data_IF_659365219020
#
_entry.id   IF_659365219020
#
_cell.length_a   1.000
_cell.length_b   1.000
_cell.length_c   1.000
_cell.angle_alpha   90.00
_cell.angle_beta   90.00
_cell.angle_gamma   90.00
#
_symmetry.space_group_name_H-M   'P 1'
#
loop_
_entity.id
_entity.type
_entity.pdbx_description
1 polymer ?
#
# COMPACT_ATOMS: atom_id res chain seq x y z
N UNK A 1 -45.22 -53.52 20.51
CA UNK A 1 -44.11 -52.25 19.98
C UNK A 1 -43.46 -52.36 18.61
N UNK A 2 -43.52 -51.74 17.62
CA UNK A 2 -42.90 -51.43 15.97
C UNK A 2 -41.74 -51.39 16.22
N UNK A 3 -41.08 -52.36 15.62
CA UNK A 3 -39.75 -51.70 15.80
C UNK A 3 -39.02 -50.94 14.88
N UNK A 4 -38.43 -50.15 15.22
CA UNK A 4 -38.39 -48.98 14.27
C UNK A 4 -36.69 -49.53 13.47
N UNK A 5 -37.54 -49.36 12.48
CA UNK A 5 -35.99 -49.70 11.22
C UNK A 5 -35.44 -48.22 10.74
N UNK A 6 -34.15 -48.32 11.15
CA UNK A 6 -33.11 -47.66 10.43
C UNK A 6 -32.27 -47.77 9.34
N UNK A 7 -31.97 -46.41 8.33
CA UNK A 7 -31.36 -46.72 7.39
C UNK A 7 -30.03 -47.55 7.39
N UNK A 8 -29.61 -48.59 6.52
CA UNK A 8 -28.12 -49.06 6.61
C UNK A 8 -27.35 -48.16 6.49
N UNK A 9 -26.14 -47.65 7.24
CA UNK A 9 -25.45 -46.95 7.35
C UNK A 9 -24.12 -47.41 7.11
N UNK A 10 -22.98 -47.30 6.43
CA UNK A 10 -21.49 -48.02 6.00
C UNK A 10 -20.50 -46.89 5.59
N UNK A 11 -19.85 -45.96 6.63
CA UNK A 11 -18.81 -45.33 6.16
C UNK A 11 -18.18 -45.62 5.14
N UNK A 12 -17.24 -46.96 5.15
CA UNK A 12 -16.76 -48.19 4.44
C UNK A 12 -16.99 -48.16 3.13
N UNK A 13 -18.11 -47.88 2.56
CA UNK A 13 -19.52 -48.29 1.26
C UNK A 13 -18.15 -48.04 0.61
N UNK A 14 -17.24 -49.03 -0.47
CA UNK A 14 -16.96 -49.36 -1.78
C UNK A 14 -17.72 -49.30 -2.83
N UNK A 15 -17.76 -47.74 -3.83
CA UNK A 15 -18.21 -47.54 -4.99
C UNK A 15 -17.28 -48.14 -6.05
N UNK A 16 -18.21 -49.12 -6.94
CA UNK A 16 -17.35 -49.25 -8.12
C UNK A 16 -17.11 -47.83 -9.23
N UNK A 17 -17.69 -46.91 -9.22
CA UNK A 17 -17.35 -45.68 -10.23
C UNK A 17 -17.56 -44.53 -9.12
N UNK A 18 -16.75 -43.74 -8.78
CA UNK A 18 -17.08 -42.64 -8.02
C UNK A 18 -18.03 -41.61 -8.37
N UNK A 19 -19.02 -41.47 -8.24
CA UNK A 19 -19.70 -40.05 -8.82
C UNK A 19 -18.71 -38.66 -9.20
N UNK A 20 -19.46 -38.06 -10.31
CA UNK A 20 -18.84 -36.71 -10.31
C UNK A 20 -18.89 -36.11 -9.20
N UNK A 21 -18.11 -35.21 -8.91
CA UNK A 21 -18.06 -34.31 -7.21
C UNK A 21 -19.10 -33.04 -7.95
N UNK A 22 -19.31 -32.56 -9.20
CA UNK A 22 -20.04 -31.78 -10.14
C UNK A 22 -21.26 -31.71 -10.14
N UNK A 23 -21.57 -33.48 -9.57
CA UNK A 23 -22.94 -33.78 -9.85
C UNK A 23 -23.28 -33.80 -7.96
N UNK A 24 -22.74 -33.64 -7.30
CA UNK A 24 -23.03 -33.58 -5.75
C UNK A 24 -23.37 -31.58 -5.36
N UNK A 25 -22.51 -30.80 -6.15
CA UNK A 25 -23.39 -29.83 -6.51
C UNK A 25 -24.55 -29.22 -7.04
N UNK A 26 -25.27 -28.36 -6.19
CA UNK A 26 -26.34 -27.96 -6.81
C UNK A 26 -26.59 -27.19 -8.07
N UNK A 27 -27.26 -27.24 -8.66
CA UNK A 27 -27.56 -26.01 -10.54
C UNK A 27 -27.39 -25.05 -10.11
N UNK A 28 -27.63 -24.39 -8.95
CA UNK A 28 -28.11 -23.22 -9.00
C UNK A 28 -27.38 -22.30 -7.50
N UNK A 29 -25.91 -23.53 -7.28
CA UNK A 29 -25.15 -23.36 -6.61
C UNK A 29 -24.08 -21.93 -7.04
N UNK A 30 -23.85 -20.95 -6.20
CA UNK A 30 -23.32 -20.11 -6.27
C UNK A 30 -21.13 -20.17 -6.97
N UNK A 31 -21.20 -21.01 -6.85
CA UNK A 31 -19.61 -21.41 -7.13
C UNK A 31 -20.35 -21.66 -8.57
N UNK A 32 -20.88 -22.00 -8.95
CA UNK A 32 -20.93 -22.34 -10.73
C UNK A 32 -20.83 -20.89 -11.17
N UNK A 33 -21.67 -20.27 -10.50
CA UNK A 33 -21.39 -18.57 -11.14
C UNK A 33 -20.10 -18.15 -11.13
N UNK A 34 -19.20 -18.40 -9.85
CA UNK A 34 -18.16 -18.04 -9.58
C UNK A 34 -16.93 -18.71 -10.76
N UNK A 35 -17.34 -20.13 -10.63
CA UNK A 35 -16.88 -20.65 -12.10
C UNK A 35 -17.07 -19.52 -13.56
N UNK A 36 -18.18 -19.66 -14.06
CA UNK A 36 -18.90 -18.84 -15.41
C UNK A 36 -18.19 -17.67 -15.40
N UNK A 37 -18.04 -17.07 -14.01
CA UNK A 37 -17.70 -15.60 -13.93
C UNK A 37 -16.24 -15.33 -14.80
N UNK A 38 -15.16 -16.73 -14.07
CA UNK A 38 -13.88 -16.19 -14.13
C UNK A 38 -13.68 -17.14 -15.45
N UNK A 39 -14.07 -18.01 -15.66
CA UNK A 39 -14.19 -18.55 -17.36
C UNK A 39 -14.32 -17.68 -18.14
N UNK A 40 -15.27 -16.02 -18.23
CA UNK A 40 -15.50 -15.64 -19.13
C UNK A 40 -14.54 -14.10 -19.26
N UNK A 41 -13.62 -14.33 -18.31
CA UNK A 41 -12.71 -13.00 -18.12
C UNK A 41 -11.45 -13.50 -18.96
N UNK A 42 -10.67 -12.29 -19.39
CA UNK A 42 -8.86 -12.22 -19.97
C UNK A 42 -8.51 -12.09 -19.06
N UNK A 43 -7.64 -13.00 -18.75
CA UNK A 43 -6.61 -13.19 -17.90
C UNK A 43 -5.06 -13.13 -18.47
N UNK A 44 -4.72 -12.62 -20.05
CA UNK A 44 -3.80 -12.11 -20.34
C UNK A 44 -2.50 -12.02 -19.75
N UNK A 45 -2.91 -11.02 -19.03
CA UNK A 45 -2.25 -10.23 -18.12
C UNK A 45 -1.74 -10.69 -16.68
N UNK A 46 -2.35 -11.49 -16.60
CA UNK A 46 -2.11 -12.63 -15.28
C UNK A 46 -0.78 -13.54 -15.77
N UNK A 47 -0.92 -14.29 -16.79
CA UNK A 47 -0.13 -15.43 -18.04
C UNK A 47 1.23 -14.79 -18.06
N UNK A 48 1.12 -13.10 -18.14
CA UNK A 48 2.94 -12.34 -18.55
C UNK A 48 3.21 -12.01 -16.97
N UNK A 49 2.70 -12.32 -15.71
CA UNK A 49 3.83 -12.51 -14.60
C UNK A 49 4.61 -13.69 -14.66
N UNK A 50 4.27 -14.98 -15.32
CA UNK A 50 4.48 -15.91 -14.73
C UNK A 50 6.04 -16.04 -15.65
N UNK A 51 6.90 -17.14 -15.47
CA UNK A 51 8.20 -17.27 -16.23
C UNK A 51 7.71 -18.61 -16.74
N UNK A 52 8.75 -18.59 -18.41
CA UNK A 52 8.37 -19.78 -18.62
C UNK A 52 9.19 -20.90 -18.29
N UNK A 53 10.04 -20.94 -17.68
CA UNK A 53 11.34 -21.52 -16.85
C UNK A 53 10.81 -21.68 -15.51
N UNK A 54 11.24 -23.15 -14.73
CA UNK A 54 10.84 -23.66 -13.56
C UNK A 54 9.67 -24.52 -13.15
N UNK A 55 9.45 -24.66 -12.11
CA UNK A 55 8.48 -25.68 -11.79
C UNK A 55 7.39 -25.16 -12.53
N UNK A 56 6.01 -25.87 -12.75
CA UNK A 56 4.96 -25.90 -12.91
C UNK A 56 4.10 -25.12 -12.54
N UNK A 57 3.69 -23.75 -12.75
CA UNK A 57 2.91 -23.18 -11.54
C UNK A 57 0.99 -23.63 -11.43
N UNK A 58 0.92 -23.68 -10.17
CA UNK A 58 -0.84 -24.04 -10.93
C UNK A 58 -1.36 -22.68 -11.52
N UNK A 59 -2.36 -23.25 -12.51
CA UNK A 59 -3.39 -22.40 -13.03
C UNK A 59 -4.04 -20.77 -13.05
N UNK A 60 -3.71 -19.77 -13.17
CA UNK A 60 -3.95 -18.66 -12.79
C UNK A 60 -5.45 -18.27 -12.47
N UNK A 61 -6.43 -18.99 -13.46
CA UNK A 61 -7.34 -19.11 -13.54
C UNK A 61 -8.46 -19.67 -12.30
N UNK A 62 -7.55 -20.85 -12.18
CA UNK A 62 -8.01 -21.86 -10.90
C UNK A 62 -7.92 -21.19 -9.40
N UNK A 63 -6.61 -20.50 -9.47
CA UNK A 63 -6.50 -19.72 -8.69
C UNK A 63 -7.33 -18.49 -8.30
N UNK A 64 -7.73 -17.70 -9.03
CA UNK A 64 -8.63 -16.72 -8.53
C UNK A 64 -10.03 -16.94 -8.48
N UNK A 65 -10.37 -18.38 -9.07
CA UNK A 65 -11.81 -18.99 -8.90
C UNK A 65 -11.61 -19.49 -7.00
N UNK A 66 -10.62 -20.09 -6.31
CA UNK A 66 -11.02 -20.16 -5.21
C UNK A 66 -10.67 -19.24 -4.25
N UNK A 67 -9.67 -17.93 -4.59
CA UNK A 67 -9.91 -16.71 -3.99
C UNK A 67 -11.10 -15.99 -3.91
N UNK A 68 -11.70 -15.93 -5.42
CA UNK A 68 -12.67 -15.02 -5.26
C UNK A 68 -14.25 -16.00 -4.34
N UNK A 69 -14.30 -16.98 -4.84
CA UNK A 69 -15.37 -18.00 -3.83
C UNK A 69 -15.28 -17.83 -2.42
N UNK A 70 -13.50 -18.04 -1.91
CA UNK A 70 -13.39 -17.88 -0.56
C UNK A 70 -13.93 -16.56 -0.28
N UNK A 71 -13.72 -15.44 -0.73
CA UNK A 71 -13.90 -14.12 -0.62
C UNK A 71 -15.31 -13.68 -0.66
N UNK A 72 -16.12 -14.39 -1.19
CA UNK A 72 -17.95 -14.64 -1.58
C UNK A 72 -17.71 -15.04 0.09
N UNK A 73 -17.08 -16.19 0.72
CA UNK A 73 -17.80 -16.60 1.97
C UNK A 73 -17.22 -16.21 2.98
N UNK A 74 -16.74 -14.75 3.21
CA UNK A 74 -15.86 -14.26 4.07
C UNK A 74 -14.70 -14.86 5.15
N UNK A 75 -13.94 -15.85 3.73
CA UNK A 75 -12.58 -16.39 4.19
C UNK A 75 -11.55 -15.78 3.71
N UNK A 76 -10.91 -14.63 3.96
CA UNK A 76 -9.85 -14.15 4.02
C UNK A 76 -8.49 -14.98 4.54
N UNK A 77 -8.44 -15.91 4.96
CA UNK A 77 -7.26 -16.28 5.79
C UNK A 77 -6.59 -17.75 4.49
N UNK A 78 -5.29 -17.79 4.05
CA UNK A 78 -5.38 -18.53 2.91
C UNK A 78 -5.01 -19.46 3.89
N UNK A 79 -4.89 -19.88 4.70
CA UNK A 79 -4.33 -20.90 5.67
C UNK A 79 -6.31 -21.62 5.93
N UNK A 80 -7.02 -20.52 6.01
CA UNK A 80 -8.21 -21.29 5.89
C UNK A 80 -8.40 -21.85 4.32
N UNK A 81 -8.10 -21.16 3.30
CA UNK A 81 -8.72 -22.06 2.12
C UNK A 81 -7.92 -22.76 2.13
N UNK A 82 -6.33 -23.63 2.13
CA UNK A 82 -6.06 -24.51 2.12
C UNK A 82 -6.79 -25.59 2.46
N UNK A 83 -7.18 -25.32 3.65
CA UNK A 83 -8.17 -26.33 4.65
C UNK A 83 -9.25 -26.67 4.11
N UNK A 84 -10.07 -26.21 3.53
CA UNK A 84 -11.04 -26.09 2.04
C UNK A 84 -10.97 -26.87 1.43
N UNK A 85 -9.58 -26.48 0.32
CA UNK A 85 -8.85 -27.51 -0.52
C UNK A 85 -8.78 -28.96 -0.58
N UNK A 86 -9.17 -29.27 0.91
CA UNK A 86 -8.85 -30.51 1.31
C UNK A 86 -10.26 -30.97 1.70
N UNK A 87 -11.48 -30.64 1.90
CA UNK A 87 -12.54 -30.87 2.59
C UNK A 87 -13.52 -30.84 2.14
N UNK A 88 -13.85 -29.20 1.49
CA UNK A 88 -15.31 -28.64 0.70
C UNK A 88 -15.36 -29.04 -0.37
N UNK A 89 -16.15 -29.83 -0.94
CA UNK A 89 -16.70 -29.94 -2.30
C UNK A 89 -16.26 -28.92 -3.20
N UNK A 90 -16.69 -27.91 -3.07
CA UNK A 90 -17.04 -26.41 -3.77
C UNK A 90 -15.39 -26.67 -3.75
N UNK A 91 -14.56 -25.95 -3.41
CA UNK A 91 -12.89 -25.69 -3.17
C UNK A 91 -12.11 -26.96 -4.12
N UNK A 92 -12.99 -28.25 -3.82
CA UNK A 92 -12.22 -29.25 -4.60
C UNK A 92 -12.79 -29.09 -5.98
N UNK A 93 -13.67 -28.89 -5.97
CA UNK A 93 -14.39 -28.83 -7.72
C UNK A 93 -13.69 -27.56 -8.21
N UNK A 94 -13.57 -26.33 -7.91
CA UNK A 94 -12.99 -25.02 -8.40
C UNK A 94 -11.32 -25.45 -8.39
N UNK A 95 -10.56 -26.32 -7.72
CA UNK A 95 -9.59 -26.24 -7.80
C UNK A 95 -9.01 -27.65 -8.97
N UNK A 96 -9.98 -28.30 -9.55
CA UNK A 96 -10.22 -29.43 -10.14
C UNK A 96 -9.03 -30.97 -9.15
N UNK A 97 -9.21 -30.68 -7.77
CA UNK A 97 -8.21 -31.38 -7.09
C UNK A 97 -6.63 -31.43 -6.60
N UNK A 98 -6.44 -30.20 -7.14
CA UNK A 98 -5.38 -29.64 -7.35
C UNK A 98 -5.15 -28.73 -5.62
N UNK A 99 -4.00 -28.82 -5.16
CA UNK A 99 -3.77 -28.17 -3.57
C UNK A 99 -2.52 -27.67 -3.16
N UNK A 100 -3.17 -26.34 -3.88
CA UNK A 100 -2.29 -25.09 -3.67
C UNK A 100 -1.72 -24.96 -1.78
N UNK A 101 -1.03 -24.70 -1.54
CA UNK A 101 -0.53 -24.42 0.40
C UNK A 101 -0.74 -23.05 0.71
N UNK A 102 -0.78 -22.51 1.68
CA UNK A 102 -1.32 -21.33 2.04
C UNK A 102 0.07 -20.45 1.78
N UNK A 103 0.93 -20.66 1.40
CA UNK A 103 1.97 -19.65 1.06
C UNK A 103 2.07 -19.41 -0.34
N UNK A 104 1.59 -20.95 -1.33
CA UNK A 104 1.41 -20.60 -2.75
C UNK A 104 -0.06 -19.40 -3.31
N UNK A 105 -0.51 -19.55 -2.36
CA UNK A 105 -2.14 -18.92 -2.43
C UNK A 105 -1.59 -17.24 -1.78
N UNK A 106 -0.91 -17.03 -1.04
CA UNK A 106 -0.45 -15.71 -0.39
C UNK A 106 0.35 -15.21 -1.40
N UNK A 107 1.19 -15.89 -2.08
CA UNK A 107 2.00 -15.46 -3.30
C UNK A 107 1.23 -15.05 -4.74
N UNK A 108 0.38 -15.84 -4.85
CA UNK A 108 -0.61 -15.58 -6.15
C UNK A 108 -1.18 -13.84 -5.72
N UNK A 109 -1.93 -13.88 -4.79
CA UNK A 109 -2.30 -12.78 -3.98
C UNK A 109 -1.11 -11.30 -4.85
N UNK A 110 -0.36 -11.31 -3.99
CA UNK A 110 0.63 -10.60 -4.14
C UNK A 110 1.26 -10.61 -5.28
N UNK A 111 1.19 -11.51 -5.97
CA UNK A 111 1.71 -11.08 -7.36
C UNK A 111 0.62 -10.85 -8.76
N UNK A 112 -0.52 -11.14 -8.56
CA UNK A 112 -1.78 -10.45 -8.69
C UNK A 112 -2.10 -8.96 -8.51
N UNK A 113 -1.96 -8.74 -7.55
CA UNK A 113 -2.47 -7.62 -6.78
C UNK A 113 -3.02 -6.25 -7.44
N UNK A 114 -2.07 -6.06 -8.62
CA UNK A 114 -2.11 -5.00 -9.51
C UNK A 114 -2.83 -4.98 -10.91
N UNK A 115 -3.24 -5.83 -10.87
CA UNK A 115 -3.96 -6.94 -12.09
C UNK A 115 -5.39 -6.91 -11.84
N UNK A 116 -5.70 -7.14 -10.30
CA UNK A 116 -6.84 -7.16 -9.77
C UNK A 116 -7.60 -6.11 -10.12
N UNK A 117 -7.90 -4.91 -10.76
CA UNK A 117 -8.46 -3.73 -11.36
C UNK A 117 -8.59 -4.29 -12.39
N UNK A 118 -8.02 -4.79 -13.32
CA UNK A 118 -8.25 -5.24 -14.66
C UNK A 118 -9.72 -6.50 -14.85
N UNK A 119 -9.64 -7.14 -13.74
CA UNK A 119 -10.74 -8.21 -13.45
C UNK A 119 -11.86 -7.53 -13.02
N UNK A 120 -11.33 -6.49 -12.19
CA UNK A 120 -12.72 -5.97 -11.84
C UNK A 120 -13.48 -5.20 -13.08
N UNK A 121 -12.90 -4.56 -13.43
CA UNK A 121 -13.65 -3.92 -14.76
C UNK A 121 -14.25 -4.43 -15.90
N UNK A 122 -13.57 -5.64 -15.85
CA UNK A 122 -14.11 -6.71 -17.23
C UNK A 122 -15.16 -7.31 -16.64
N UNK A 123 -15.41 -7.23 -15.34
CA UNK A 123 -16.45 -7.90 -14.12
C UNK A 123 -17.79 -7.06 -14.34
N UNK A 124 -17.43 -5.81 -14.05
CA UNK A 124 -18.37 -4.89 -14.14
C UNK A 124 -18.97 -4.50 -15.80
N UNK A 125 -18.07 -4.54 -16.86
CA UNK A 125 -18.67 -4.32 -18.08
C UNK A 125 -18.95 -5.72 -18.65
N UNK A 126 -19.10 -6.89 -17.88
CA UNK A 126 -19.58 -8.08 -18.12
C UNK A 126 -21.25 -8.20 -17.65
N UNK A 127 -21.30 -7.44 -16.48
CA UNK A 127 -22.73 -7.38 -15.67
C UNK A 127 -23.55 -6.11 -16.17
N UNK A 128 -22.79 -4.80 -16.98
CA UNK A 128 -23.12 -3.90 -17.94
C UNK A 128 -24.08 -4.35 -19.18
N UNK A 129 -23.17 -5.49 -19.93
CA UNK A 129 -23.59 -6.17 -21.17
C UNK A 129 -24.51 -6.93 -21.12
N UNK A 130 -24.56 -7.44 -19.64
CA UNK A 130 -26.11 -8.34 -19.47
C UNK A 130 -27.49 -7.53 -18.67
N UNK A 131 -26.88 -6.51 -18.79
CA UNK A 131 -28.07 -5.11 -18.49
C UNK A 131 -28.26 -5.28 -16.90
N UNK A 132 -27.67 -5.98 -16.01
CA UNK A 132 -27.64 -5.65 -14.36
C UNK A 132 -27.30 -4.26 -14.01
N UNK A 133 -26.25 -4.01 -14.65
CA UNK A 133 -25.76 -2.57 -14.31
C UNK A 133 -25.49 -1.66 -15.48
N UNK A 134 -26.01 -0.32 -15.17
CA UNK A 134 -26.26 1.30 -16.25
C UNK A 134 -25.27 1.74 -15.60
N UNK A 135 -23.90 2.10 -16.48
CA UNK A 135 -23.02 3.16 -16.38
C UNK A 135 -23.16 4.25 -16.75
N UNK A 136 -24.65 4.70 -16.95
CA UNK A 136 -25.05 6.26 -16.82
C UNK A 136 -25.17 7.01 -15.52
N UNK A 137 -25.70 6.26 -13.84
CA UNK A 137 -25.58 7.46 -13.12
C UNK A 137 -24.54 6.16 -12.00
N UNK A 138 -24.17 6.96 -11.15
CA UNK A 138 -23.17 6.54 -9.98
C UNK A 138 -23.58 7.54 -9.48
N UNK A 139 -23.46 6.43 -8.11
CA UNK A 139 -24.03 7.24 -6.68
C UNK A 139 -22.36 7.13 -6.26
N UNK A 140 -21.95 8.21 -5.45
CA UNK A 140 -20.42 8.12 -4.75
C UNK A 140 -20.35 8.60 -3.41
N UNK A 141 -20.00 7.52 -2.54
CA UNK A 141 -19.76 7.95 -0.93
C UNK A 141 -18.78 7.46 -0.72
N UNK A 142 -18.12 8.25 0.30
CA UNK A 142 -16.65 7.97 0.99
C UNK A 142 -16.72 7.20 2.15
N UNK A 143 -16.06 6.56 3.09
CA UNK A 143 -16.23 5.62 3.52
C UNK A 143 -14.24 5.69 4.33
N UNK A 144 -14.09 5.79 5.58
CA UNK A 144 -12.78 5.96 6.05
C UNK A 144 -12.81 4.60 7.13
N UNK A 145 -11.47 3.49 6.09
CA UNK A 145 -11.00 2.89 6.51
C UNK A 145 -9.60 3.19 7.27
N UNK A 146 -9.54 1.68 8.81
CA UNK A 146 -8.31 2.23 9.57
C UNK A 146 -7.12 1.22 9.23
N UNK A 147 -6.48 2.06 8.90
CA UNK A 147 -4.46 1.18 8.83
C UNK A 147 -4.60 0.22 10.45
N UNK A 148 -3.61 -0.79 9.42
CA UNK A 148 -3.56 -1.83 10.70
C UNK A 148 -2.04 -1.13 11.19
N UNK A 149 -1.54 0.33 11.08
CA UNK A 149 -0.28 0.68 11.26
C UNK A 149 -0.28 1.10 12.59
N UNK A 150 1.05 1.25 13.53
CA UNK A 150 0.93 1.19 14.36
C UNK A 150 0.47 2.97 14.76
N UNK A 151 -0.47 3.40 15.48
CA UNK A 151 -1.39 4.43 15.92
C UNK A 151 -0.05 5.17 16.59
N UNK A 152 0.87 5.21 17.29
CA UNK A 152 2.18 6.22 18.43
C UNK A 152 2.82 6.29 17.18
N UNK A 153 3.39 6.04 16.08
CA UNK A 153 4.39 6.57 15.09
C UNK A 153 4.22 7.32 13.72
N UNK A 154 3.52 8.19 14.60
CA UNK A 154 3.25 9.07 13.38
C UNK A 154 4.53 10.17 13.07
N UNK A 155 4.05 10.36 11.80
CA UNK A 155 5.21 11.74 11.53
C UNK A 155 3.98 13.14 10.94
N UNK A 156 3.95 14.39 11.75
CA UNK A 156 3.56 15.37 10.96
C UNK A 156 4.17 16.62 10.49
N UNK A 157 3.67 17.31 9.24
CA UNK A 157 4.28 18.21 8.48
C UNK A 157 4.80 19.32 9.06
N UNK A 158 3.85 19.88 9.61
CA UNK A 158 4.58 20.95 10.74
C UNK A 158 5.81 20.85 11.80
N UNK A 159 5.78 18.95 11.90
CA UNK A 159 6.76 19.20 12.85
C UNK A 159 8.12 19.07 12.15
N UNK A 160 8.06 18.73 10.69
CA UNK A 160 9.22 18.20 10.25
C UNK A 160 9.68 19.72 9.76
N UNK A 161 8.82 20.24 9.17
CA UNK A 161 9.18 21.67 8.41
C UNK A 161 10.07 22.67 9.62
N UNK A 162 9.17 22.97 10.98
CA UNK A 162 9.80 23.53 11.93
C UNK A 162 11.28 22.88 12.83
N UNK A 163 11.27 21.74 12.39
CA UNK A 163 12.84 21.11 12.77
C UNK A 163 14.10 21.38 11.97
N UNK A 164 13.52 21.43 10.28
CA UNK A 164 14.23 21.49 9.29
C UNK A 164 14.48 23.02 9.63
N UNK A 165 13.64 23.98 9.60
CA UNK A 165 14.40 25.29 9.97
C UNK A 165 15.31 25.66 10.99
N UNK A 166 14.88 24.87 12.47
CA UNK A 166 15.69 24.93 13.62
C UNK A 166 17.09 24.20 13.30
N UNK A 167 17.13 23.28 12.43
CA UNK A 167 18.21 22.79 11.61
C UNK A 167 19.20 23.59 10.86
N UNK A 168 18.22 24.18 10.14
CA UNK A 168 19.17 25.35 8.89
C UNK A 168 20.04 26.36 9.84
N UNK A 169 19.15 27.20 10.82
CA UNK A 169 19.26 27.76 11.46
C UNK A 169 20.93 27.49 12.83
N UNK A 170 21.10 26.57 13.04
CA UNK A 170 22.09 26.12 13.17
C UNK A 170 23.26 25.21 12.30
N UNK A 171 22.82 25.06 11.14
CA UNK A 171 23.82 24.73 9.99
C UNK A 171 24.58 26.29 9.93
N UNK A 172 23.57 27.25 10.07
CA UNK A 172 24.34 28.51 9.81
C UNK A 172 25.68 28.84 10.32
N UNK A 173 24.89 28.85 11.87
CA UNK A 173 25.72 29.37 13.12
C UNK A 173 27.27 28.16 12.73
N UNK A 174 26.94 26.90 12.70
CA UNK A 174 27.99 26.42 12.58
C UNK A 174 28.82 26.58 11.21
N UNK A 175 28.19 26.61 10.78
CA UNK A 175 29.60 27.20 8.87
C UNK A 175 29.82 28.98 9.15
N UNK A 176 29.12 29.97 9.82
CA UNK A 176 29.84 31.21 10.18
C UNK A 176 31.11 30.93 11.61
N UNK A 177 30.95 29.60 12.23
CA UNK A 177 31.96 29.32 13.17
C UNK A 177 33.20 28.80 12.51
N UNK A 178 33.10 28.34 11.32
CA UNK A 178 34.14 27.78 10.38
C UNK A 178 34.84 28.69 9.39
N UNK A 179 34.01 29.34 8.90
CA UNK A 179 34.30 30.60 7.83
C UNK A 179 35.09 31.72 8.53
N UNK A 180 34.75 31.81 9.96
CA UNK A 180 35.53 32.93 11.29
C UNK A 180 36.82 32.52 11.29
N UNK A 181 37.07 31.36 10.96
CA UNK A 181 38.57 30.31 11.36
C UNK A 181 39.14 30.12 10.12
N UNK A 182 38.53 29.93 8.64
CA UNK A 182 39.25 30.35 7.72
C UNK A 182 39.33 32.03 6.96
N UNK A 183 38.80 33.02 7.90
CA UNK A 183 38.39 34.35 7.31
C UNK A 183 39.23 34.63 8.17
N UNK A 184 39.93 34.33 8.59
CA UNK A 184 41.64 35.32 9.02
C UNK A 184 42.11 35.45 8.16
N UNK A 185 42.12 34.70 6.98
CA UNK A 185 42.90 34.63 5.50
C UNK A 185 42.06 35.17 4.16
N UNK A 186 40.58 35.69 4.23
CA UNK A 186 40.26 36.15 2.94
C UNK A 186 38.52 36.83 3.75
N UNK A 187 38.46 37.92 3.14
CA UNK A 187 37.46 38.95 3.98
C UNK A 187 36.50 38.90 2.30
N UNK A 188 35.18 38.13 2.62
CA UNK A 188 34.03 38.65 1.52
C UNK A 188 32.69 38.55 2.35
N UNK A 189 31.62 39.80 2.41
CA UNK A 189 30.89 39.14 3.46
C UNK A 189 29.64 38.89 1.92
N UNK A 190 28.63 37.99 2.31
CA UNK A 190 27.24 38.09 1.38
C UNK A 190 26.29 37.42 2.66
N UNK A 191 25.49 38.61 3.04
CA UNK A 191 24.22 38.68 3.80
C UNK A 191 23.27 37.78 2.49
N UNK A 192 22.91 36.22 1.95
CA UNK A 192 21.75 36.15 1.38
C UNK A 192 20.98 34.77 2.32
N UNK A 193 20.34 34.73 2.64
CA UNK A 193 19.70 33.06 3.33
C UNK A 193 19.63 32.43 1.96
N UNK A 194 20.92 31.76 2.28
CA UNK A 194 21.06 30.57 1.27
C UNK A 194 20.90 29.10 2.05
N UNK A 195 19.43 28.38 0.81
CA UNK A 195 19.27 27.39 1.59
C UNK A 195 20.02 26.18 0.90
N UNK A 196 20.67 25.62 2.25
CA UNK A 196 21.48 24.41 2.64
C UNK A 196 21.41 23.10 1.92
N UNK A 197 21.69 22.63 0.73
CA UNK A 197 21.24 21.03 0.85
C UNK A 197 21.92 20.36 1.22
N UNK A 198 21.78 18.82 1.33
CA UNK A 198 22.23 17.36 1.69
C UNK A 198 23.50 17.52 1.19
N UNK A 199 23.42 18.17 -0.02
CA UNK A 199 24.61 17.78 -1.56
C UNK A 199 25.48 18.60 -1.04
N UNK A 200 25.34 20.25 -0.39
CA UNK A 200 25.90 21.33 -1.00
C UNK A 200 27.19 20.61 0.76
N UNK A 201 26.09 20.31 2.20
CA UNK A 201 26.65 20.21 3.11
C UNK A 201 27.66 18.79 2.63
N UNK A 202 27.28 17.73 2.31
CA UNK A 202 28.61 16.76 1.71
C UNK A 202 29.88 17.45 1.31
N UNK A 203 29.88 18.45 0.38
CA UNK A 203 30.93 18.71 -0.40
C UNK A 203 32.12 19.60 0.57
N UNK A 204 31.27 20.61 1.28
CA UNK A 204 32.06 21.28 2.24
C UNK A 204 32.53 20.24 3.81
N UNK A 205 31.91 19.00 4.07
CA UNK A 205 32.46 18.15 4.90
C UNK A 205 33.29 17.78 4.01
N UNK A 206 33.43 17.19 2.59
CA UNK A 206 34.85 16.61 2.20
C UNK A 206 35.72 18.13 2.13
N UNK A 207 35.86 18.70 1.85
CA UNK A 207 36.78 19.59 1.75
C UNK A 207 37.26 19.98 2.92
N UNK A 208 36.31 20.13 4.36
CA UNK A 208 36.89 20.17 5.40
C UNK A 208 37.94 18.98 5.84
N UNK A 209 36.89 17.59 5.67
CA UNK A 209 37.83 16.35 6.12
C UNK A 209 39.55 15.78 5.20
N UNK A 210 39.56 16.82 3.94
CA UNK A 210 40.99 17.02 2.94
C UNK A 210 41.78 18.21 3.58
N UNK A 211 41.14 18.94 3.75
CA UNK A 211 42.05 20.07 4.85
C UNK A 211 42.60 19.64 6.13
N UNK A 212 41.73 18.47 7.16
CA UNK A 212 42.29 18.05 8.39
C UNK A 212 43.19 17.23 7.94
N UNK A 213 43.58 16.23 6.92
CA UNK A 213 44.46 15.23 6.66
C UNK A 213 45.09 15.49 6.30
N UNK A 214 45.50 17.13 5.56
CA UNK A 214 46.54 17.91 5.16
C UNK A 214 47.20 18.36 6.48
N UNK A 215 46.60 18.72 7.61
CA UNK A 215 47.75 19.01 8.61
C UNK A 215 48.80 18.24 9.52
N UNK A 216 49.79 18.85 9.26
CA UNK A 216 50.50 18.03 9.79
C UNK A 216 50.74 18.00 12.10
N UNK A 217 51.29 16.85 12.31
CA UNK A 217 51.06 16.74 13.53
C UNK A 217 51.00 17.69 14.58
N UNK A 218 50.52 18.34 14.72
CA UNK A 218 50.23 19.34 16.06
C UNK A 218 51.35 18.98 17.21
N UNK A 219 52.24 20.09 17.17
CA UNK A 219 53.55 20.12 18.45
C UNK A 219 52.98 20.48 19.43
N UNK A 220 52.45 21.57 19.46
CA UNK A 220 51.82 22.55 20.61
C UNK A 220 50.39 21.90 21.02
N UNK A 221 49.82 22.25 22.81
CA UNK A 221 49.26 22.19 23.27
C UNK A 221 48.00 22.64 22.92
N UNK A 222 48.27 23.67 22.02
CA UNK A 222 46.63 24.83 21.13
C UNK A 222 46.66 24.35 19.72
N UNK A 223 47.50 23.47 19.18
CA UNK A 223 47.37 22.76 18.06
C UNK A 223 46.58 21.71 18.05
N UNK A 224 46.50 21.01 19.28
CA UNK A 224 45.83 19.41 19.31
C UNK A 224 44.80 20.31 19.91
N UNK A 225 44.35 20.98 20.72
CA UNK A 225 43.20 21.72 20.94
C UNK A 225 42.14 22.41 19.41
N UNK A 226 42.84 22.87 18.92
CA UNK A 226 42.56 23.30 18.04
C UNK A 226 42.07 22.20 16.86
N UNK A 227 42.59 21.57 16.27
CA UNK A 227 42.84 20.74 15.63
C UNK A 227 41.10 19.51 16.30
N UNK A 228 41.09 19.33 17.78
CA UNK A 228 40.38 18.57 18.35
C UNK A 228 38.85 19.27 18.22
N UNK A 229 39.09 20.76 18.21
CA UNK A 229 37.89 21.71 18.15
C UNK A 229 37.17 21.27 16.33
N UNK A 230 37.86 21.39 14.74
CA UNK A 230 37.67 21.20 13.90
C UNK A 230 37.24 20.13 13.47
N UNK A 231 37.78 18.57 14.51
CA UNK A 231 36.99 17.92 14.18
C UNK A 231 36.08 17.28 14.74
N UNK A 232 35.46 17.99 15.74
CA UNK A 232 34.31 17.79 16.69
C UNK A 232 33.41 18.82 15.55
N UNK A 233 33.17 19.89 14.70
CA UNK A 233 32.69 20.91 13.97
C UNK A 233 32.40 20.15 12.45
N UNK A 234 33.69 19.32 11.87
CA UNK A 234 32.83 18.09 11.08
C UNK A 234 32.37 17.11 11.36
N UNK A 235 32.69 16.60 12.75
CA UNK A 235 31.32 15.85 12.97
C UNK A 235 29.99 16.18 13.10
N UNK A 236 29.88 17.41 13.66
CA UNK A 236 28.54 18.19 13.89
C UNK A 236 28.01 18.47 12.91
N UNK A 237 28.50 18.49 11.71
CA UNK A 237 28.15 19.22 9.74
C UNK A 237 27.81 18.11 9.53
N UNK A 238 28.42 16.49 9.63
CA UNK A 238 27.89 15.37 9.46
C UNK A 238 26.12 15.01 9.46
N UNK A 239 26.79 15.25 11.22
CA UNK A 239 25.06 14.99 11.94
C UNK A 239 23.97 16.12 11.43
N UNK A 240 24.53 17.18 11.28
CA UNK A 240 23.73 18.17 10.58
C UNK A 240 23.35 17.20 9.27
N UNK A 241 23.91 17.08 7.98
CA UNK A 241 23.50 16.25 7.16
C UNK A 241 22.86 15.70 7.05
N UNK A 242 23.11 14.61 7.69
CA UNK A 242 22.49 13.26 7.64
C UNK A 242 20.94 13.44 8.55
N UNK A 243 20.78 14.38 9.34
CA UNK A 243 19.29 15.38 10.04
C UNK A 243 18.55 15.81 8.90
N UNK A 244 19.50 16.52 7.83
CA UNK A 244 18.31 16.90 7.18
C UNK A 244 17.85 16.48 5.68
N UNK A 245 18.89 15.46 5.77
CA UNK A 245 18.34 14.00 4.03
C UNK A 245 17.50 13.77 5.05
N UNK A 246 17.39 12.96 6.15
CA UNK A 246 16.18 12.89 6.58
C UNK A 246 14.70 13.58 6.68
N UNK A 247 15.20 14.70 7.09
CA UNK A 247 14.01 15.90 7.47
C UNK A 247 13.38 15.59 5.21
N UNK A 248 14.19 16.30 4.51
CA UNK A 248 13.76 16.18 3.30
C UNK A 248 13.08 14.81 2.41
N UNK A 249 13.49 13.42 2.83
CA UNK A 249 12.91 12.48 3.01
C UNK A 249 11.54 12.02 3.13
N UNK A 250 11.53 12.88 4.93
CA UNK A 250 10.26 12.80 5.09
C UNK A 250 9.10 13.70 4.53
N UNK A 251 9.83 14.91 4.18
CA UNK A 251 8.95 15.81 3.11
C UNK A 251 8.66 15.02 2.03
N UNK A 252 9.32 14.56 1.43
CA UNK A 252 9.12 13.75 -0.11
C UNK A 252 8.01 12.41 0.27
N UNK A 253 8.06 12.13 1.09
CA UNK A 253 7.12 10.56 2.09
C UNK A 253 5.93 11.45 1.88
N UNK A 254 5.75 12.93 2.63
CA UNK A 254 4.72 13.24 2.98
C UNK A 254 3.52 13.93 1.84
N UNK A 255 4.73 13.95 0.44
CA UNK A 255 3.79 15.16 -0.67
C UNK A 255 3.12 16.43 -0.24
N UNK A 256 1.84 16.04 -0.78
CA UNK A 256 0.53 16.67 -0.02
C UNK A 256 -0.29 17.21 1.02
N UNK A 257 0.34 15.86 2.11
CA UNK A 257 -0.28 15.25 3.14
C UNK A 257 0.13 15.75 4.77
N UNK A 258 -0.48 16.26 5.45
CA UNK A 258 0.00 16.65 6.58
C UNK A 258 0.51 16.03 7.76
N UNK A 259 0.38 14.57 7.57
CA UNK A 259 1.08 13.46 8.36
C UNK A 259 0.67 12.54 7.37
N UNK A 260 2.08 11.48 8.08
CA UNK A 260 1.61 9.87 7.85
C UNK A 260 2.52 9.02 8.72
N UNK A 261 1.94 7.44 8.94
CA UNK A 261 2.62 6.82 10.06
C UNK A 261 3.72 6.03 9.33
N UNK A 262 4.90 5.94 10.28
CA UNK A 262 6.08 5.37 10.21
C UNK A 262 5.99 4.00 9.27
N UNK A 263 4.83 2.79 10.20
CA UNK A 263 4.78 1.73 9.83
C UNK A 263 3.94 1.70 8.70
N UNK A 264 3.32 2.34 8.05
CA UNK A 264 2.49 2.71 6.84
C UNK A 264 2.75 3.85 6.08
N UNK A 265 3.67 4.19 5.09
CA UNK A 265 3.75 5.63 4.74
C UNK A 265 2.60 5.98 3.89
N UNK A 266 1.57 4.73 3.41
CA UNK A 266 0.68 5.53 2.48
C UNK A 266 -0.21 6.24 3.47
N UNK A 267 -0.49 5.65 4.76
CA UNK A 267 -1.80 5.98 5.51
C UNK A 267 -1.54 7.10 6.44
N UNK A 268 -2.60 7.90 6.38
CA UNK A 268 -2.83 8.97 6.69
C UNK A 268 -3.33 9.15 7.94
N UNK A 269 -3.26 10.42 9.42
CA UNK A 269 -4.05 10.05 9.70
C UNK A 269 -5.12 10.97 9.84
N UNK A 270 -6.59 10.60 10.66
CA UNK A 270 -7.53 11.10 9.72
C UNK A 270 -8.43 10.65 11.37
N UNK A 271 -9.55 11.31 11.41
CA UNK A 271 -10.57 10.66 12.64
C UNK A 271 -11.73 10.20 11.77
N UNK A 272 -11.94 9.06 12.40
CA UNK A 272 -12.89 7.80 12.01
C UNK A 272 -14.29 8.43 12.04
N UNK A 273 -15.13 7.52 10.98
CA UNK A 273 -16.20 8.10 11.31
C UNK A 273 -17.16 7.24 12.95
N UNK A 274 -16.69 6.26 12.98
CA UNK A 274 -17.28 5.04 14.12
C UNK A 274 -15.83 5.59 14.76
N UNK A 275 -15.85 6.44 15.81
CA UNK A 275 -15.08 6.89 17.37
C UNK A 275 -16.40 6.58 18.33
N UNK A 276 -16.09 5.64 18.42
CA UNK A 276 -17.06 4.82 19.29
C UNK A 276 -17.12 5.50 20.99
N UNK A 277 -15.76 6.22 21.28
CA UNK A 277 -15.18 7.06 22.28
C UNK A 277 -15.74 8.46 22.54
N UNK A 278 -15.97 9.03 21.06
CA UNK A 278 -16.18 10.59 20.63
C UNK A 278 -14.85 11.36 20.72
N UNK A 279 -13.91 10.67 21.43
CA UNK A 279 -12.92 11.81 21.96
C UNK A 279 -12.08 12.52 20.27
N UNK A 280 -12.69 12.35 19.90
CA UNK A 280 -11.64 12.72 18.11
C UNK A 280 -10.50 12.03 18.33
N UNK A 281 -9.76 10.92 18.38
CA UNK A 281 -8.80 10.70 18.24
C UNK A 281 -8.73 10.25 16.77
N UNK A 282 -7.69 10.55 15.99
CA UNK A 282 -7.08 10.72 15.10
C UNK A 282 -6.19 9.00 14.76
N UNK A 283 -6.72 8.16 13.85
CA UNK A 283 -6.09 6.59 13.33
C UNK A 283 -5.48 6.56 12.23
N UNK A 284 -4.50 6.24 11.73
CA UNK A 284 -3.40 5.76 10.40
C UNK A 284 -4.82 5.29 9.70
N UNK A 285 -4.76 5.87 8.64
CA UNK A 285 -6.12 5.60 7.55
C UNK A 285 -6.61 5.95 6.45
N UNK A 286 -7.16 5.26 5.31
CA UNK A 286 -7.47 5.47 3.99
C UNK A 286 -9.08 5.95 4.28
N UNK A 287 -8.81 6.79 2.97
CA UNK A 287 -10.46 7.36 2.67
C UNK A 287 -10.93 6.33 1.38
N UNK A 288 -12.19 5.71 1.74
CA UNK A 288 -12.13 4.71 0.47
C UNK A 288 -13.78 5.33 -0.21
N UNK A 289 -12.96 5.81 -1.42
CA UNK A 289 -14.08 6.05 -2.17
C UNK A 289 -15.36 5.13 -2.70
N UNK A 290 -16.33 4.72 -2.91
CA UNK A 290 -16.92 3.78 -3.78
C UNK A 290 -18.02 4.02 -4.23
N UNK A 291 -17.77 3.98 -5.82
CA UNK A 291 -19.02 4.22 -6.83
C UNK A 291 -19.96 3.06 -7.27
N UNK A 292 -20.98 3.04 -6.84
CA UNK A 292 -22.62 2.41 -6.92
C UNK A 292 -23.27 2.74 -7.88
N UNK A 293 -23.83 1.59 -8.82
CA UNK A 293 -24.99 1.74 -9.65
C UNK A 293 -25.72 0.47 -10.17
N UNK A 294 -27.49 0.74 -9.63
CA UNK A 294 -28.21 -0.32 -9.74
C UNK A 294 -27.79 -1.57 -8.45
N UNK A 295 -27.84 -0.73 -7.37
CA UNK A 295 -27.21 -1.21 -6.43
C UNK A 295 -25.92 -2.66 -6.02
N UNK A 296 -24.99 -2.50 -7.15
CA UNK A 296 -23.71 -2.82 -7.13
C UNK A 296 -22.75 -2.37 -7.01
N UNK A 297 -21.30 -2.15 -6.74
CA UNK A 297 -20.14 -1.48 -7.02
C UNK A 297 -19.98 -1.61 -8.26
N UNK A 298 -19.39 -0.09 -8.53
CA UNK A 298 -19.09 0.00 -10.25
C UNK A 298 -17.87 0.35 -10.16
N UNK A 299 -17.37 1.42 -9.68
CA UNK A 299 -15.68 2.13 -9.14
C UNK A 299 -15.44 2.02 -7.51
N UNK A 300 -14.19 1.72 -7.22
CA UNK A 300 -13.85 1.98 -5.96
C UNK A 300 -11.86 2.70 -6.12
N UNK A 301 -11.98 3.40 -5.01
CA UNK A 301 -10.36 4.13 -5.01
C UNK A 301 -10.03 4.29 -3.43
N UNK A 302 -8.59 4.18 -3.38
CA UNK A 302 -8.32 4.19 -1.81
C UNK A 302 -7.66 5.88 -1.93
N UNK A 303 -7.98 6.95 -1.32
CA UNK A 303 -7.22 8.10 -1.46
C UNK A 303 -6.53 8.32 0.53
N UNK A 304 -5.41 8.98 -0.07
CA UNK A 304 -4.97 9.46 1.62
C UNK A 304 -5.31 10.67 2.11
N UNK A 305 -6.54 10.94 0.98
CA UNK A 305 -6.53 12.23 1.69
C UNK A 305 -7.79 12.10 2.80
N UNK A 306 -7.85 12.73 3.72
CA UNK A 306 -8.91 12.53 5.14
C UNK A 306 -10.25 13.36 4.72
N UNK A 307 -10.55 14.04 3.64
CA UNK A 307 -12.00 14.72 3.17
C UNK A 307 -12.11 14.26 1.43
N UNK A 308 -13.57 14.25 1.50
CA UNK A 308 -14.29 13.82 -0.28
C UNK A 308 -13.69 14.70 -1.29
N UNK A 309 -13.76 16.18 -0.64
CA UNK A 309 -13.45 17.72 -1.66
C UNK A 309 -12.41 17.36 -2.70
N UNK A 310 -11.23 16.80 -1.88
CA UNK A 310 -10.27 16.43 -2.37
C UNK A 310 -9.78 14.67 -3.63
N UNK A 311 -10.91 14.17 -3.25
CA UNK A 311 -11.02 12.24 -4.10
C UNK A 311 -12.02 12.66 -4.89
N UNK A 312 -13.11 13.42 -5.16
CA UNK A 312 -14.59 13.55 -6.18
C UNK A 312 -13.37 13.91 -7.40
N UNK A 313 -13.09 14.41 -7.98
CA UNK A 313 -12.53 14.54 -9.16
C UNK A 313 -11.60 13.69 -10.02
N UNK A 314 -10.29 13.11 -9.13
CA UNK A 314 -9.41 11.99 -9.24
C UNK A 314 -10.30 10.66 -9.25
N UNK A 315 -11.49 10.47 -8.42
CA UNK A 315 -12.17 9.55 -8.59
C UNK A 315 -13.12 9.58 -9.71
N UNK A 316 -13.71 10.78 -10.18
CA UNK A 316 -14.78 10.55 -11.60
C UNK A 316 -13.20 10.59 -13.11
N UNK A 317 -12.10 10.91 -12.57
CA UNK A 317 -11.41 10.47 -13.57
C UNK A 317 -10.74 9.05 -13.83
N UNK A 318 -10.60 8.62 -12.08
CA UNK A 318 -10.40 7.16 -12.40
C UNK A 318 -11.61 6.20 -13.22
N UNK A 319 -12.59 6.73 -12.83
CA UNK A 319 -13.66 5.82 -13.45
C UNK A 319 -14.39 6.12 -15.03
N UNK A 320 -13.74 7.54 -15.45
CA UNK A 320 -14.41 7.66 -16.96
C UNK A 320 -13.26 7.14 -17.73
N UNK A 321 -11.71 6.95 -17.06
CA UNK A 321 -10.60 6.20 -17.66
C UNK A 321 -10.61 4.44 -18.10
N UNK A 322 -11.45 4.04 -16.78
CA UNK A 322 -11.72 2.81 -16.69
C UNK A 322 -12.88 2.02 -17.27
N UNK A 323 -13.71 3.59 -17.72
CA UNK A 323 -14.93 2.95 -18.97
C UNK A 323 -14.97 3.68 -20.30
N UNK A 324 -14.16 4.05 -20.28
CA UNK A 324 -13.89 5.09 -21.35
C UNK A 324 -15.14 6.18 -21.62
N UNK A 325 -15.62 6.46 -20.89
CA UNK A 325 -16.89 7.02 -20.57
C UNK A 325 -17.18 8.74 -20.20
N UNK A 326 -17.39 9.27 -21.03
CA UNK A 326 -17.63 11.58 -21.18
C UNK A 326 -18.36 11.55 -19.77
N UNK A 327 -18.02 12.05 -18.65
CA UNK A 327 -18.68 12.09 -17.63
C UNK A 327 -19.22 13.22 -17.51
N UNK A 328 -20.33 13.58 -17.60
CA UNK A 328 -21.41 14.34 -17.30
C UNK A 328 -21.79 14.77 -16.10
N UNK A 329 -20.86 15.36 -15.13
CA UNK A 329 -21.25 15.42 -13.80
C UNK A 329 -22.22 16.52 -13.38
N UNK A 330 -23.80 16.24 -13.00
CA UNK A 330 -24.44 16.77 -12.40
C UNK A 330 -24.19 17.04 -10.70
N UNK A 331 -23.52 17.54 -10.13
CA UNK A 331 -23.33 17.43 -8.64
C UNK A 331 -24.67 17.54 -8.05
N UNK A 332 -25.57 16.93 -7.51
CA UNK A 332 -26.53 17.96 -6.35
C UNK A 332 -25.47 17.60 -5.24
N UNK A 333 -25.88 19.06 -4.66
CA UNK A 333 -25.44 19.23 -3.00
C UNK A 333 -26.27 18.91 -2.09
#
# INVERSE_FOLDING_TARGET
>A
MTKIHFRPYNPNQTVLFPPRIDEDIAEHDPVRMVDALVESLNLESFRKLYKECGRSPYHPRMMLKVILYAYMNNIYSCRKIEKLLHRDIHYIWLAGYEKPDFITINRFRNRVKNEINEVFTQTVLLLSSKGFISLNVEYIDGTKIESKANKYTFVWRKTVERNRERLMKKIHILLGQIDNVIAQENSSESNEEIEFTPAMLTEMAGELRQALEQVPEPSTKEEKTALKKKRKQLKELEEHRDKLQEYDNRLDTLQDRNSYSKTDNDATFMRMKEDAMRNGQTKPGYNLQIGTGNQFITDFALFPNPTDTLTLIPFLQSFSSRYDTVSYTHLRA
#
